data_IF_534281108251
#
_entry.id   IF_534281108251
#
_cell.length_a   1.000
_cell.length_b   1.000
_cell.length_c   1.000
_cell.angle_alpha   90.00
_cell.angle_beta   90.00
_cell.angle_gamma   90.00
#
_symmetry.space_group_name_H-M   'P 1'
#
loop_
_entity.id
_entity.type
_entity.pdbx_description
1 polymer ?
#
# COMPACT_ATOMS: atom_id res chain seq x y z
N UNK A 1 30.89 9.38 23.78
CA UNK A 1 32.10 9.19 23.69
C UNK A 1 32.91 10.11 24.32
N UNK A 2 33.05 9.71 25.87
CA UNK A 2 33.62 10.14 26.75
C UNK A 2 34.93 10.06 26.23
N UNK A 3 36.12 11.20 26.36
CA UNK A 3 37.37 11.49 26.46
C UNK A 3 38.09 10.70 27.39
N UNK A 4 38.39 9.80 26.43
CA UNK A 4 39.13 8.82 26.88
C UNK A 4 40.92 9.56 27.45
N UNK A 5 41.08 9.12 28.38
CA UNK A 5 42.65 9.82 29.47
C UNK A 5 43.84 9.29 28.89
N UNK A 6 43.85 9.80 27.38
CA UNK A 6 45.23 9.33 26.52
C UNK A 6 46.06 9.67 27.48
N UNK A 7 46.60 11.21 28.51
CA UNK A 7 47.41 11.40 29.09
C UNK A 7 47.69 10.96 29.88
N UNK A 8 47.09 10.24 31.22
CA UNK A 8 47.51 9.35 32.11
C UNK A 8 47.83 8.40 31.63
N UNK A 9 47.04 8.11 30.56
CA UNK A 9 47.59 6.03 30.07
C UNK A 9 49.15 6.69 29.80
N UNK A 10 49.24 7.61 28.92
CA UNK A 10 50.61 8.04 28.46
C UNK A 10 51.62 8.23 29.43
N UNK A 11 51.53 8.93 30.04
CA UNK A 11 52.20 9.08 31.80
C UNK A 11 52.74 7.66 32.30
N UNK A 12 51.79 7.09 32.31
CA UNK A 12 52.03 5.96 33.19
C UNK A 12 52.68 5.21 32.33
N UNK A 13 52.52 5.14 30.89
CA UNK A 13 53.57 4.26 30.34
C UNK A 13 54.87 4.72 30.07
N UNK A 14 54.97 6.17 30.10
CA UNK A 14 56.24 6.92 29.84
C UNK A 14 57.43 6.42 31.87
N UNK A 15 56.16 6.63 32.62
CA UNK A 15 56.70 6.37 34.06
C UNK A 15 57.45 4.80 33.96
N UNK A 16 56.16 3.95 33.47
CA UNK A 16 57.00 2.82 33.30
C UNK A 16 58.13 2.30 32.24
N UNK A 17 57.80 2.82 31.45
CA UNK A 17 59.29 2.53 30.52
C UNK A 17 60.32 3.40 31.30
N UNK A 18 60.52 4.34 32.33
CA UNK A 18 61.29 5.33 32.70
C UNK A 18 62.16 4.06 34.03
N UNK A 19 61.09 3.85 34.98
CA UNK A 19 61.64 2.84 35.48
C UNK A 19 62.29 1.83 35.36
N UNK A 20 61.88 0.68 34.15
CA UNK A 20 62.30 -0.28 33.77
C UNK A 20 63.69 0.34 33.38
N UNK A 21 64.04 1.02 33.03
CA UNK A 21 65.24 1.56 31.86
C UNK A 21 66.49 1.58 33.47
N UNK A 22 65.96 2.42 34.45
CA UNK A 22 66.51 2.86 35.55
C UNK A 22 67.05 1.25 36.31
N UNK A 23 65.62 0.56 36.38
CA UNK A 23 66.05 -0.84 37.24
C UNK A 23 67.14 -1.87 36.13
N UNK A 24 67.10 -2.28 35.01
CA UNK A 24 67.85 -2.66 33.98
C UNK A 24 69.41 -2.08 33.97
N UNK A 25 69.78 -0.60 34.49
CA UNK A 25 70.73 -0.01 34.83
C UNK A 25 71.09 -0.36 35.98
N UNK A 26 70.89 -0.62 37.00
CA UNK A 26 71.08 -0.89 38.45
C UNK A 26 71.27 -2.24 39.00
N UNK A 27 72.34 -3.26 39.37
CA UNK A 27 72.29 -4.24 38.94
C UNK A 27 72.12 -4.31 41.21
N UNK A 28 72.28 -3.73 41.79
CA UNK A 28 72.64 -3.73 43.07
C UNK A 28 71.80 -3.00 44.16
N UNK A 29 70.36 -2.44 43.69
CA UNK A 29 69.51 -1.81 44.57
C UNK A 29 68.57 -2.27 44.80
N UNK A 30 68.16 -2.57 46.32
CA UNK A 30 66.87 -3.22 46.66
C UNK A 30 65.43 -2.75 46.29
N UNK A 31 65.68 -1.36 46.17
CA UNK A 31 64.20 -0.57 46.07
C UNK A 31 63.87 -1.17 44.54
N UNK A 32 64.41 -0.87 43.74
CA UNK A 32 64.64 -1.04 41.80
C UNK A 32 63.51 -2.19 41.74
N UNK A 33 63.20 -3.41 42.35
CA UNK A 33 62.51 -4.22 41.45
C UNK A 33 61.33 -3.76 42.21
N UNK A 34 60.74 -3.37 43.78
CA UNK A 34 59.83 -2.63 43.86
C UNK A 34 59.27 -1.57 43.22
N UNK A 35 59.74 -0.65 42.88
CA UNK A 35 59.45 0.96 42.28
C UNK A 35 58.90 0.32 40.89
N UNK A 36 60.10 -0.78 40.28
CA UNK A 36 59.33 -1.68 38.51
C UNK A 36 57.89 -1.88 38.31
N UNK A 37 57.88 -2.70 39.98
CA UNK A 37 56.55 -3.65 40.13
C UNK A 37 55.46 -2.50 40.81
N UNK A 38 55.84 -1.40 41.09
CA UNK A 38 54.40 -0.41 41.32
C UNK A 38 54.17 0.14 39.69
N UNK A 39 55.79 0.67 39.30
CA UNK A 39 54.89 1.36 37.75
C UNK A 39 54.01 0.60 36.80
N UNK A 40 54.39 -1.24 37.14
CA UNK A 40 53.72 -1.78 35.87
C UNK A 40 52.13 -2.38 36.39
N UNK A 41 51.81 -2.22 37.65
CA UNK A 41 51.01 -1.84 38.23
C UNK A 41 50.09 -1.09 38.04
N UNK A 42 50.57 0.74 38.51
CA UNK A 42 50.10 1.55 38.17
C UNK A 42 49.58 1.29 35.93
N UNK A 43 50.37 1.21 35.67
CA UNK A 43 49.93 0.89 34.04
C UNK A 43 48.92 0.24 33.70
N UNK A 44 49.49 -1.46 34.18
CA UNK A 44 48.06 -2.01 34.36
C UNK A 44 46.43 -1.49 34.59
N UNK A 45 46.54 -0.46 35.80
CA UNK A 45 44.98 0.14 36.34
C UNK A 45 45.03 0.84 35.14
N UNK A 46 45.00 1.57 34.91
CA UNK A 46 45.26 2.78 33.64
C UNK A 46 44.44 1.96 32.83
N UNK A 47 45.06 1.02 32.08
CA UNK A 47 44.14 0.22 31.00
C UNK A 47 43.06 -0.36 31.39
N UNK A 48 43.11 -0.87 32.49
CA UNK A 48 41.69 -1.41 32.89
C UNK A 48 40.43 -0.53 33.17
N UNK A 49 41.19 0.64 33.45
CA UNK A 49 39.76 1.46 34.07
C UNK A 49 39.07 2.04 32.16
N UNK A 50 39.82 2.43 31.49
CA UNK A 50 40.09 2.56 29.72
C UNK A 50 39.50 1.61 29.34
N UNK A 51 39.61 0.47 29.37
CA UNK A 51 38.79 -0.85 28.88
C UNK A 51 37.71 -1.37 29.46
N UNK A 52 37.49 -1.09 30.73
CA UNK A 52 36.01 -0.53 31.32
C UNK A 52 34.92 0.58 30.92
N UNK A 53 35.87 1.82 30.74
CA UNK A 53 34.72 2.78 30.17
C UNK A 53 33.67 2.56 28.71
N UNK A 54 35.11 1.86 27.94
CA UNK A 54 34.35 1.70 26.43
C UNK A 54 33.50 0.01 26.32
N UNK A 55 34.33 -0.54 27.35
CA UNK A 55 33.32 -1.56 27.82
C UNK A 55 31.63 -1.39 28.09
N UNK A 56 31.79 -0.43 29.15
CA UNK A 56 30.50 0.42 29.42
C UNK A 56 29.71 1.26 28.42
N UNK A 57 30.60 1.98 27.17
CA UNK A 57 29.90 2.24 25.89
C UNK A 57 29.50 1.67 25.58
N UNK A 58 30.05 0.75 24.83
CA UNK A 58 29.53 -0.26 24.14
C UNK A 58 28.28 -0.75 24.53
N UNK A 59 28.39 -1.59 25.60
CA UNK A 59 27.24 -1.93 26.47
C UNK A 59 25.65 -1.10 26.45
N UNK A 60 25.73 0.66 26.67
CA UNK A 60 24.71 0.97 26.54
C UNK A 60 24.46 1.79 24.82
N UNK A 61 25.16 1.33 23.61
CA UNK A 61 24.96 1.24 22.63
C UNK A 61 24.31 -0.15 22.39
N UNK A 62 24.65 -1.26 22.92
CA UNK A 62 24.25 -2.16 21.96
C UNK A 62 22.62 -2.25 23.05
N UNK A 63 22.16 -1.83 23.92
CA UNK A 63 20.91 -1.93 25.37
C UNK A 63 20.60 -0.80 24.12
N UNK A 64 20.90 0.15 23.88
CA UNK A 64 20.03 1.09 22.64
C UNK A 64 19.06 0.83 21.70
N UNK A 65 20.48 -0.10 20.49
CA UNK A 65 19.75 -0.97 19.75
C UNK A 65 18.63 -1.58 19.48
N UNK A 66 19.11 -2.70 20.88
CA UNK A 66 18.36 -4.01 21.21
C UNK A 66 16.74 -2.94 21.40
N UNK A 67 16.55 -2.33 22.05
CA UNK A 67 15.66 -1.61 21.95
C UNK A 67 14.67 -1.15 20.88
N UNK A 68 15.40 -0.71 19.76
CA UNK A 68 15.16 -0.60 18.84
C UNK A 68 14.61 -1.17 18.14
N UNK A 69 15.36 -2.96 17.97
CA UNK A 69 15.28 -4.34 17.56
C UNK A 69 13.61 -4.84 17.72
N UNK A 70 13.39 -4.37 18.85
CA UNK A 70 12.14 -5.08 19.76
C UNK A 70 11.20 -3.87 19.29
N UNK A 71 11.35 -2.83 19.32
CA UNK A 71 10.04 -1.61 18.51
C UNK A 71 9.75 -1.81 17.09
N UNK A 72 10.64 -2.21 16.49
CA UNK A 72 10.60 -2.50 14.66
C UNK A 72 10.22 -3.84 14.14
N UNK A 73 10.33 -4.79 15.71
CA UNK A 73 9.67 -5.76 15.52
C UNK A 73 8.01 -5.86 16.14
N UNK A 74 7.77 -5.23 17.18
CA UNK A 74 6.52 -5.02 17.59
C UNK A 74 5.89 -3.93 15.92
N UNK A 75 5.69 -3.01 15.54
CA UNK A 75 5.64 -2.39 14.12
C UNK A 75 5.53 -3.95 13.24
N UNK A 76 6.49 -4.49 13.26
CA UNK A 76 6.30 -5.40 12.06
C UNK A 76 4.97 -6.72 12.17
N UNK A 77 4.98 -7.16 13.25
CA UNK A 77 3.77 -7.61 13.92
C UNK A 77 2.81 -6.93 13.99
N UNK A 78 2.01 -5.65 14.18
CA UNK A 78 1.09 -5.02 13.87
C UNK A 78 0.86 -5.00 12.46
N UNK A 79 1.75 -4.66 11.53
CA UNK A 79 1.56 -4.48 10.10
C UNK A 79 1.51 -5.77 9.77
N UNK A 80 1.76 -6.93 10.23
CA UNK A 80 1.61 -8.35 9.52
C UNK A 80 0.26 -8.52 9.90
N UNK A 81 -0.66 -8.39 11.15
CA UNK A 81 -1.77 -8.64 11.82
C UNK A 81 -2.71 -7.52 10.65
N UNK A 82 -2.48 -6.29 11.00
CA UNK A 82 -3.28 -5.64 9.48
C UNK A 82 -3.16 -5.65 8.27
N UNK A 83 -2.01 -6.45 7.42
CA UNK A 83 -2.01 -7.29 6.48
C UNK A 83 -3.35 -8.20 6.32
N UNK A 84 -3.15 -9.49 7.27
CA UNK A 84 -3.84 -10.47 7.14
C UNK A 84 -5.51 -9.78 6.85
N UNK A 85 -5.32 -8.68 7.79
CA UNK A 85 -7.58 -8.58 8.11
C UNK A 85 -7.63 -7.69 6.88
N UNK A 86 -6.91 -7.56 6.01
CA UNK A 86 -6.88 -6.47 4.76
C UNK A 86 -7.06 -7.64 3.84
N UNK A 87 -6.47 -8.76 4.12
CA UNK A 87 -6.57 -10.02 2.79
C UNK A 87 -7.84 -10.54 3.10
N UNK A 88 -8.29 -10.73 4.57
CA UNK A 88 -9.48 -11.29 4.51
C UNK A 88 -11.05 -10.45 4.48
N UNK A 89 -10.60 -9.47 4.61
CA UNK A 89 -11.93 -8.19 3.99
C UNK A 89 -11.98 -8.44 2.91
N UNK A 90 -10.88 -8.49 1.69
CA UNK A 90 -10.41 -8.43 0.35
C UNK A 90 -11.50 -9.75 -0.05
N UNK A 91 -10.69 -11.02 0.48
CA UNK A 91 -11.38 -12.19 -0.08
C UNK A 91 -12.85 -12.62 0.57
N UNK A 92 -13.72 -11.80 1.51
CA UNK A 92 -14.46 -11.62 1.64
C UNK A 92 -15.68 -10.87 0.59
N UNK A 93 -15.15 -9.90 0.48
CA UNK A 93 -15.28 -8.77 -0.67
C UNK A 93 -15.43 -9.38 -2.25
N UNK A 94 -14.99 -10.39 -2.52
CA UNK A 94 -14.73 -11.03 -3.60
C UNK A 94 -15.91 -12.00 -3.26
N UNK A 95 -16.08 -12.65 -2.24
CA UNK A 95 -17.07 -14.07 -2.04
C UNK A 95 -18.28 -12.92 -2.51
N UNK A 96 -18.53 -12.42 -1.66
CA UNK A 96 -19.62 -11.59 -2.10
C UNK A 96 -20.21 -11.24 -3.18
N UNK A 97 -19.41 -10.53 -4.04
CA UNK A 97 -19.25 -10.15 -5.48
C UNK A 97 -19.81 -11.10 -5.99
N UNK A 98 -19.07 -12.54 -6.20
CA UNK A 98 -19.18 -13.59 -6.78
C UNK A 98 -20.42 -14.04 -6.50
N UNK A 99 -21.37 -14.01 -5.54
CA UNK A 99 -22.64 -14.26 -5.40
C UNK A 99 -23.67 -13.49 -5.65
N UNK A 100 -23.36 -12.34 -5.58
CA UNK A 100 -24.29 -11.33 -6.33
C UNK A 100 -24.50 -11.20 -7.86
N UNK A 101 -23.02 -11.46 -8.54
CA UNK A 101 -23.07 -11.97 -9.75
C UNK A 101 -23.91 -12.97 -10.32
N UNK A 102 -23.68 -14.00 -9.27
CA UNK A 102 -24.59 -15.06 -9.89
C UNK A 102 -26.22 -15.25 -9.62
N UNK A 103 -26.29 -14.10 -8.21
CA UNK A 103 -27.80 -13.77 -8.06
C UNK A 103 -28.34 -13.08 -9.47
N UNK A 104 -27.40 -11.97 -10.03
CA UNK A 104 -28.18 -11.20 -11.21
C UNK A 104 -27.77 -11.44 -12.46
N UNK A 105 -27.28 -12.90 -12.95
CA UNK A 105 -27.21 -13.53 -13.98
C UNK A 105 -28.12 -13.88 -13.90
N UNK A 106 -29.21 -14.25 -12.61
CA UNK A 106 -29.85 -15.53 -13.59
C UNK A 106 -31.25 -14.73 -12.88
N UNK A 107 -31.50 -13.39 -13.53
CA UNK A 107 -32.68 -12.98 -13.56
C UNK A 107 -33.30 -13.61 -15.06
N UNK A 108 -34.42 -14.14 -14.98
CA UNK A 108 -34.93 -15.02 -15.78
C UNK A 108 -36.33 -14.28 -15.62
N UNK A 109 -37.24 -13.94 -16.94
CA UNK A 109 -38.61 -13.54 -16.70
C UNK A 109 -39.37 -14.57 -17.83
N UNK A 110 -40.31 -15.07 -17.34
CA UNK A 110 -41.58 -15.81 -18.34
C UNK A 110 -42.48 -14.96 -18.97
N UNK A 111 -41.79 -14.77 -20.27
CA UNK A 111 -42.98 -13.68 -20.80
C UNK A 111 -44.10 -14.61 -21.54
N UNK A 112 -45.47 -13.90 -21.64
CA UNK A 112 -46.74 -14.13 -22.47
C UNK A 112 -46.15 -15.21 -23.64
N UNK A 113 -46.98 -15.97 -24.24
CA UNK A 113 -47.00 -16.23 -25.72
C UNK A 113 -47.32 -15.35 -26.47
N UNK A 114 -46.43 -15.05 -27.59
CA UNK A 114 -47.20 -14.21 -28.62
C UNK A 114 -48.19 -14.04 -29.47
N UNK A 115 -48.42 -15.54 -29.64
CA UNK A 115 -49.02 -16.18 -30.25
C UNK A 115 -50.95 -15.71 -29.68
N UNK A 116 -51.17 -15.71 -28.04
CA UNK A 116 -52.06 -15.56 -27.52
C UNK A 116 -52.72 -14.04 -27.84
N UNK A 117 -52.14 -13.33 -28.66
CA UNK A 117 -52.42 -11.44 -28.78
C UNK A 117 -53.05 -11.72 -30.47
N UNK A 118 -53.36 -12.31 -31.35
CA UNK A 118 -53.51 -12.16 -32.53
C UNK A 118 -54.77 -12.41 -32.47
N UNK A 119 -56.04 -11.14 -32.87
CA UNK A 119 -57.13 -11.46 -32.64
C UNK A 119 -57.90 -11.10 -34.27
N UNK A 120 -57.95 -12.08 -34.58
CA UNK A 120 -58.58 -11.94 -36.18
C UNK A 120 -57.35 -11.91 -37.09
N UNK A 121 -55.84 -12.97 -36.98
CA UNK A 121 -54.88 -12.25 -37.57
C UNK A 121 -54.33 -11.16 -37.23
N UNK A 122 -54.97 -10.09 -36.53
CA UNK A 122 -54.24 -8.92 -36.00
C UNK A 122 -53.57 -8.95 -35.14
N UNK A 123 -52.47 -8.24 -34.72
CA UNK A 123 -51.57 -8.63 -33.88
C UNK A 123 -51.66 -7.23 -32.49
N UNK A 124 -51.92 -7.56 -31.24
CA UNK A 124 -52.75 -6.75 -30.10
C UNK A 124 -51.39 -6.17 -29.33
N UNK A 125 -50.12 -5.28 -30.41
CA UNK A 125 -48.92 -4.66 -29.77
C UNK A 125 -49.36 -4.37 -28.13
N UNK A 126 -49.94 -3.38 -28.21
CA UNK A 126 -50.10 -2.24 -26.81
C UNK A 126 -50.78 -3.39 -25.68
N UNK A 127 -51.28 -4.67 -26.14
CA UNK A 127 -51.83 -5.78 -25.11
C UNK A 127 -50.56 -6.97 -24.49
N UNK A 128 -49.92 -6.85 -25.50
CA UNK A 128 -48.58 -7.82 -24.99
C UNK A 128 -47.59 -7.13 -24.60
N UNK A 129 -46.98 -5.19 -24.74
CA UNK A 129 -46.18 -4.64 -24.51
C UNK A 129 -46.52 -4.47 -22.76
N UNK A 130 -48.05 -3.99 -22.48
CA UNK A 130 -48.22 -3.74 -21.06
C UNK A 130 -48.03 -5.06 -20.68
N UNK A 131 -48.50 -6.62 -20.89
CA UNK A 131 -48.41 -7.38 -20.01
C UNK A 131 -46.61 -8.40 -19.91
N UNK A 132 -46.34 -8.31 -21.29
CA UNK A 132 -44.47 -7.84 -21.02
C UNK A 132 -44.07 -7.27 -19.85
N UNK A 133 -44.17 -5.56 -19.53
CA UNK A 133 -43.66 -5.23 -18.55
C UNK A 133 -44.28 -5.54 -16.97
N UNK A 134 -45.43 -6.04 -17.04
CA UNK A 134 -46.12 -6.26 -15.67
C UNK A 134 -45.16 -8.04 -15.51
N UNK A 135 -44.71 -9.16 -17.08
CA UNK A 135 -44.09 -9.46 -16.24
C UNK A 135 -42.92 -9.46 -15.47
N UNK A 136 -42.21 -8.24 -16.32
CA UNK A 136 -40.58 -7.86 -15.98
C UNK A 136 -40.86 -7.26 -14.57
N UNK A 137 -42.05 -6.90 -13.75
CA UNK A 137 -42.41 -5.96 -12.83
C UNK A 137 -42.44 -6.71 -11.48
N UNK A 138 -43.01 -7.67 -12.11
CA UNK A 138 -43.57 -9.33 -11.18
C UNK A 138 -42.08 -9.46 -11.06
N UNK A 139 -41.15 -10.01 -12.18
CA UNK A 139 -40.04 -10.97 -11.80
C UNK A 139 -39.39 -9.38 -10.92
N UNK A 140 -39.44 -8.20 -10.68
CA UNK A 140 -38.34 -7.18 -9.60
C UNK A 140 -37.81 -6.46 -10.84
N UNK A 141 -37.84 -6.77 -12.04
CA UNK A 141 -37.15 -5.93 -13.09
C UNK A 141 -37.33 -4.85 -13.21
N UNK A 142 -36.95 -3.39 -13.75
CA UNK A 142 -37.44 -2.56 -14.74
C UNK A 142 -37.37 -3.04 -15.92
N UNK A 143 -38.90 -2.20 -16.47
CA UNK A 143 -39.38 -2.34 -17.88
C UNK A 143 -38.62 -0.89 -18.75
N UNK A 144 -38.13 -0.87 -19.80
CA UNK A 144 -37.97 0.18 -20.58
C UNK A 144 -38.12 -0.03 -22.02
N UNK A 145 -39.11 0.82 -22.64
CA UNK A 145 -39.47 1.27 -23.43
C UNK A 145 -38.80 1.99 -24.50
N UNK A 146 -37.73 1.43 -25.64
CA UNK A 146 -37.27 2.46 -26.46
C UNK A 146 -38.07 3.56 -27.37
N UNK A 147 -38.15 4.33 -27.24
CA UNK A 147 -39.27 5.37 -28.01
C UNK A 147 -38.30 5.65 -29.12
N UNK A 148 -38.73 5.21 -30.47
CA UNK A 148 -38.16 6.04 -31.84
C UNK A 148 -38.74 6.83 -32.01
N UNK A 149 -37.78 8.08 -32.01
CA UNK A 149 -37.99 9.10 -32.92
C UNK A 149 -38.36 9.00 -33.94
N UNK A 150 -39.63 9.58 -34.21
CA UNK A 150 -40.36 9.48 -35.60
C UNK A 150 -39.80 11.15 -36.40
N UNK A 151 -38.68 11.44 -36.95
CA UNK A 151 -38.82 12.33 -37.86
C UNK A 151 -39.67 12.85 -38.99
N UNK A 152 -41.29 13.06 -38.07
CA UNK A 152 -42.70 13.64 -38.98
C UNK A 152 -41.87 15.24 -39.35
N UNK A 153 -40.86 15.10 -40.44
CA UNK A 153 -41.49 16.45 -41.44
C UNK A 153 -42.68 16.59 -41.69
N UNK A 154 -43.32 17.83 -41.08
CA UNK A 154 -45.07 17.75 -41.18
C UNK A 154 -44.44 19.63 -42.48
N UNK A 155 -44.50 18.79 -43.60
CA UNK A 155 -44.63 19.80 -44.53
C UNK A 155 -45.74 20.82 -44.35
N UNK A 156 -45.88 22.00 -43.90
CA UNK A 156 -47.12 22.83 -43.36
C UNK A 156 -46.93 23.49 -45.07
N UNK A 157 -48.39 23.69 -45.16
CA UNK A 157 -48.66 24.34 -46.64
C UNK A 157 -49.08 25.61 -46.51
N UNK A 158 -48.41 26.65 -46.21
CA UNK A 158 -48.32 27.90 -46.51
C UNK A 158 -48.55 28.45 -47.60
N UNK A 159 -50.11 28.99 -47.86
CA UNK A 159 -50.18 29.45 -49.03
C UNK A 159 -50.15 31.38 -49.55
N UNK A 160 -49.25 31.31 -50.81
CA UNK A 160 -48.42 32.99 -51.54
C UNK A 160 -47.23 33.05 -51.01
N UNK A 161 -46.11 33.49 -51.63
CA UNK A 161 -46.41 34.00 -53.06
C UNK A 161 -44.96 33.43 -53.90
N UNK A 162 -45.55 33.93 -55.39
CA UNK A 162 -44.59 33.76 -56.17
C UNK A 162 -43.21 34.06 -56.46
N UNK A 163 -42.18 32.76 -56.94
CA UNK A 163 -41.67 33.24 -58.52
C UNK A 163 -41.72 32.56 -59.02
N UNK A 164 -40.99 32.27 -60.67
CA UNK A 164 -41.00 31.76 -61.48
C UNK A 164 -39.75 30.67 -61.68
N UNK A 165 -39.89 29.00 -61.88
CA UNK A 165 -39.84 28.50 -62.75
C UNK A 165 -37.94 28.73 -63.39
N UNK A 166 -37.49 27.45 -63.61
CA UNK A 166 -37.62 26.22 -63.76
C UNK A 166 -36.12 25.53 -64.27
N UNK A 167 -35.40 24.08 -63.35
CA UNK A 167 -34.75 23.23 -64.24
C UNK A 167 -33.67 23.42 -64.85
N UNK A 168 -32.78 22.74 -64.24
CA UNK A 168 -31.74 21.52 -65.17
C UNK A 168 -30.93 20.65 -64.45
N UNK A 169 -31.15 19.43 -64.04
CA UNK A 169 -30.05 18.37 -64.54
C UNK A 169 -28.98 18.84 -64.60
N UNK A 170 -27.61 18.41 -63.72
CA UNK A 170 -26.40 17.99 -64.44
C UNK A 170 -25.39 17.22 -63.24
N UNK A 171 -25.15 16.05 -62.69
CA UNK A 171 -23.82 15.50 -62.91
C UNK A 171 -23.33 15.49 -61.64
N UNK A 172 -23.04 14.33 -61.15
CA UNK A 172 -21.67 13.41 -60.73
C UNK A 172 -20.60 14.08 -60.37
N UNK A 173 -20.06 14.66 -59.67
CA UNK A 173 -18.54 13.66 -59.83
C UNK A 173 -18.00 13.77 -58.12
N UNK A 174 -17.25 12.92 -57.56
CA UNK A 174 -16.37 12.28 -56.72
C UNK A 174 -15.78 13.29 -55.42
#
# INVERSE_FOLDING_TARGET
MSEINYQALREAAQNYQSTLAWYEAITDNPNAEQDCSEAVAAFKRQIRHQEMDIIAELLEELETKDNRIAELEKIATDHALKFQKAQDALKYAALLHSQTAQQTNNFSVSLPDISEYFINDVFQHLRYERDVERAIIKAGGKALWQKKHEDRTHQSCDVNRGWFSPLTTDKNNT
#
